data_IF_621996666044
#
_entry.id   IF_621996666044
#
_cell.length_a   1.000
_cell.length_b   1.000
_cell.length_c   1.000
_cell.angle_alpha   90.00
_cell.angle_beta   90.00
_cell.angle_gamma   90.00
#
_symmetry.space_group_name_H-M   'P 1'
#
loop_
_entity.id
_entity.type
_entity.pdbx_description
1 polymer ?
#
# COMPACT_ATOMS: atom_id res chain seq x y z
N UNK A 1 -7.65 30.16 17.13
CA UNK A 1 -8.11 28.98 16.96
C UNK A 1 -6.52 27.90 17.78
N UNK A 2 -6.60 27.20 18.29
CA UNK A 2 -5.81 26.68 18.81
C UNK A 2 -5.13 25.40 17.56
N UNK A 3 -3.58 24.84 17.54
CA UNK A 3 -3.35 23.96 16.78
C UNK A 3 -3.61 22.61 16.59
N UNK A 4 -4.38 21.72 17.83
CA UNK A 4 -5.03 20.61 17.99
C UNK A 4 -6.23 20.97 17.21
N UNK A 5 -6.79 21.96 17.06
CA UNK A 5 -8.16 22.13 16.90
C UNK A 5 -8.22 22.33 15.18
N UNK A 6 -7.07 23.00 14.66
CA UNK A 6 -6.99 22.92 13.47
C UNK A 6 -6.39 21.65 12.67
N UNK A 7 -5.45 20.80 13.32
CA UNK A 7 -5.06 19.23 12.78
C UNK A 7 -6.43 18.13 13.16
N UNK A 8 -6.98 18.58 14.09
CA UNK A 8 -8.43 17.65 13.98
C UNK A 8 -9.69 17.89 13.08
N UNK A 9 -9.31 19.33 12.72
CA UNK A 9 -10.24 20.19 11.19
C UNK A 9 -10.01 19.15 9.79
N UNK A 10 -8.54 19.20 10.03
CA UNK A 10 -7.92 18.90 8.86
C UNK A 10 -8.55 17.41 9.03
N UNK A 11 -8.05 16.58 9.54
CA UNK A 11 -8.52 15.27 9.41
C UNK A 11 -9.56 14.65 9.15
N UNK A 12 -10.76 15.55 9.89
CA UNK A 12 -12.17 15.50 9.51
C UNK A 12 -12.59 15.69 8.22
N UNK A 13 -12.07 16.67 7.49
CA UNK A 13 -11.86 16.83 6.32
C UNK A 13 -11.36 16.03 5.11
N UNK A 14 -10.02 15.18 5.62
CA UNK A 14 -9.76 14.16 5.07
C UNK A 14 -10.24 12.88 4.90
N UNK A 15 -11.40 12.62 5.84
CA UNK A 15 -12.07 11.64 5.88
C UNK A 15 -13.29 11.93 4.76
N UNK A 16 -13.79 13.01 5.23
CA UNK A 16 -14.99 13.41 4.45
C UNK A 16 -14.69 13.98 3.08
N UNK A 17 -13.66 13.86 2.38
CA UNK A 17 -12.67 13.99 0.98
C UNK A 17 -12.95 15.35 0.61
N UNK A 18 -12.56 16.19 1.80
CA UNK A 18 -12.87 17.69 1.24
C UNK A 18 -11.15 17.85 0.68
N UNK A 19 -11.58 18.46 -0.20
CA UNK A 19 -10.39 18.94 -1.19
C UNK A 19 -9.38 19.75 -0.82
N UNK A 20 -9.82 20.93 -0.10
CA UNK A 20 -9.65 22.02 0.47
C UNK A 20 -8.51 21.32 1.59
N UNK A 21 -9.25 20.69 2.56
CA UNK A 21 -8.25 19.59 3.89
C UNK A 21 -7.43 18.88 3.12
N UNK A 22 -7.31 17.95 1.85
CA UNK A 22 -6.35 16.76 1.65
C UNK A 22 -5.04 18.38 0.92
N UNK A 23 -5.75 19.34 0.16
CA UNK A 23 -4.46 20.33 -0.44
C UNK A 23 -3.88 20.82 0.62
N UNK A 24 -4.45 20.85 1.80
CA UNK A 24 -3.45 21.60 2.99
C UNK A 24 -2.37 21.00 3.42
N UNK A 25 -3.14 19.52 3.83
CA UNK A 25 -2.43 18.69 4.59
C UNK A 25 -1.01 18.10 3.53
N UNK A 26 -1.42 18.44 2.34
CA UNK A 26 -0.48 18.03 1.38
C UNK A 26 0.99 19.14 1.25
N UNK A 27 -0.01 20.64 0.74
CA UNK A 27 1.52 21.33 0.89
C UNK A 27 1.59 21.79 1.79
N UNK A 28 1.65 21.49 3.50
CA UNK A 28 1.82 21.82 4.42
C UNK A 28 2.83 21.10 4.76
N UNK A 29 3.69 19.60 4.53
CA UNK A 29 3.96 18.55 4.52
C UNK A 29 4.98 17.93 3.57
N UNK A 30 4.53 17.82 2.55
CA UNK A 30 5.17 17.22 1.10
C UNK A 30 6.54 17.28 1.43
N UNK A 31 6.74 18.98 1.35
CA UNK A 31 8.57 19.15 1.30
C UNK A 31 9.12 18.89 1.86
N UNK A 32 9.03 18.40 3.51
CA UNK A 32 9.65 17.63 4.44
C UNK A 32 9.60 16.10 3.99
N UNK A 33 9.05 15.44 3.46
CA UNK A 33 8.86 14.08 2.81
C UNK A 33 10.12 13.78 1.54
N UNK A 34 10.15 14.99 0.69
CA UNK A 34 10.70 15.40 -0.22
C UNK A 34 11.79 15.45 0.29
N UNK A 35 12.32 16.38 0.84
CA UNK A 35 13.56 16.27 1.22
C UNK A 35 14.47 14.90 2.10
N UNK A 36 13.30 14.49 2.69
CA UNK A 36 13.86 12.74 3.03
C UNK A 36 14.09 11.67 2.74
N UNK A 37 13.16 11.58 1.14
CA UNK A 37 13.24 10.53 -0.03
C UNK A 37 14.78 11.39 -0.78
N UNK A 38 14.96 12.37 -1.38
CA UNK A 38 16.21 12.92 -1.88
C UNK A 38 17.41 12.93 -1.22
N UNK A 39 17.06 13.02 0.23
CA UNK A 39 18.66 12.86 0.72
C UNK A 39 18.79 11.56 1.29
N UNK A 40 17.72 10.54 1.04
CA UNK A 40 18.57 8.90 0.86
C UNK A 40 17.87 8.23 -0.46
N UNK A 41 19.21 8.67 -1.35
CA UNK A 41 18.58 7.73 -2.60
C UNK A 41 17.58 7.83 -3.53
N UNK A 42 16.80 8.46 -2.79
CA UNK A 42 15.55 8.40 -3.82
C UNK A 42 15.17 9.50 -4.85
N UNK A 43 14.50 9.49 -5.47
CA UNK A 43 13.52 10.45 -6.71
C UNK A 43 12.35 11.57 -6.14
N UNK A 44 12.13 12.52 -7.20
CA UNK A 44 11.19 12.91 -6.86
C UNK A 44 9.80 12.56 -6.44
N UNK A 45 10.06 11.16 -7.41
CA UNK A 45 8.56 10.51 -7.87
C UNK A 45 8.27 9.22 -6.91
N UNK A 46 9.35 9.11 -6.36
CA UNK A 46 9.56 8.21 -5.21
C UNK A 46 8.96 9.10 -4.21
N UNK A 47 9.20 10.35 -3.95
CA UNK A 47 8.97 11.19 -2.80
C UNK A 47 7.40 11.26 -3.05
N UNK A 48 6.98 11.23 -4.24
CA UNK A 48 5.19 11.38 -4.32
C UNK A 48 4.38 10.15 -4.21
N UNK A 49 5.15 9.72 -4.45
CA UNK A 49 4.45 8.01 -4.18
C UNK A 49 4.69 7.34 -2.75
N UNK A 50 5.96 7.89 -1.77
CA UNK A 50 5.95 7.66 -0.76
C UNK A 50 4.58 8.70 0.16
N UNK A 51 4.88 9.92 0.13
CA UNK A 51 3.69 10.83 0.61
C UNK A 51 2.31 10.42 0.34
N UNK A 52 1.93 9.99 -0.78
CA UNK A 52 0.43 9.81 -1.44
C UNK A 52 -0.08 8.41 -0.66
N UNK A 53 1.13 7.40 -0.46
CA UNK A 53 1.25 5.91 0.66
C UNK A 53 0.80 6.64 1.87
N UNK A 54 2.12 7.25 2.68
CA UNK A 54 1.27 8.27 3.97
C UNK A 54 -0.15 8.57 4.11
N UNK A 55 -0.30 9.03 2.97
CA UNK A 55 -1.95 10.17 3.05
C UNK A 55 -2.79 8.87 3.00
N UNK A 56 -2.99 7.72 2.39
CA UNK A 56 -3.83 6.75 2.77
C UNK A 56 -3.93 6.15 3.75
N UNK A 57 -2.62 5.56 4.17
CA UNK A 57 -3.02 5.06 5.99
C UNK A 57 -2.74 6.05 6.78
N UNK A 58 -3.10 7.35 6.77
CA UNK A 58 -3.69 8.28 7.70
C UNK A 58 -4.53 8.25 7.48
N UNK A 59 -5.82 8.16 6.22
CA UNK A 59 -7.01 8.40 5.96
C UNK A 59 -7.50 7.15 6.31
N UNK A 60 -6.69 5.61 5.81
CA UNK A 60 -7.62 4.84 6.96
C UNK A 60 -8.21 4.79 8.01
N UNK A 61 -6.61 5.22 9.07
CA UNK A 61 -6.82 5.76 10.39
C UNK A 61 -7.54 6.92 11.16
N UNK A 62 -8.08 7.59 10.21
CA UNK A 62 -9.00 8.54 10.53
C UNK A 62 -10.16 8.38 10.51
N UNK A 63 -10.84 7.43 9.93
CA UNK A 63 -12.06 6.61 9.52
C UNK A 63 -12.42 5.87 10.30
N UNK A 64 -11.29 5.57 11.80
CA UNK A 64 -11.47 4.51 12.15
C UNK A 64 -11.73 5.34 13.82
N UNK A 65 -12.90 5.10 14.35
CA UNK A 65 -13.69 5.50 15.67
C UNK A 65 -12.69 6.26 16.65
N UNK A 66 -11.62 5.23 16.70
CA UNK A 66 -10.28 4.91 18.15
C UNK A 66 -8.93 5.85 18.04
N UNK A 67 -9.02 6.32 16.60
CA UNK A 67 -7.87 6.71 16.47
C UNK A 67 -7.72 8.96 16.53
N UNK A 68 -6.82 8.43 17.52
CA UNK A 68 -6.42 9.97 18.27
C UNK A 68 -4.99 10.41 17.59
N UNK A 69 -4.78 11.42 16.48
CA UNK A 69 -3.38 12.14 17.32
C UNK A 69 -3.13 12.17 18.19
N UNK A 70 -1.66 11.49 18.49
CA UNK A 70 -1.03 12.14 19.71
C UNK A 70 0.26 12.90 19.48
N UNK A 71 0.38 13.25 18.49
CA UNK A 71 1.54 13.98 18.07
C UNK A 71 0.62 14.96 16.91
N UNK A 72 2.00 15.46 16.45
CA UNK A 72 1.36 16.74 15.21
C UNK A 72 1.32 16.03 13.79
N UNK A 73 0.59 16.38 13.25
CA UNK A 73 0.16 15.81 11.79
C UNK A 73 1.54 16.00 10.85
N UNK A 74 2.14 16.70 11.06
CA UNK A 74 3.66 16.04 10.17
C UNK A 74 5.09 15.27 11.10
N UNK A 75 4.82 15.46 12.04
CA UNK A 75 5.10 14.23 13.19
C UNK A 75 4.74 12.79 12.65
N UNK A 76 3.35 12.94 12.88
CA UNK A 76 2.91 11.55 11.70
C UNK A 76 3.38 11.22 10.51
N UNK A 77 3.07 11.94 9.53
CA UNK A 77 3.59 12.16 8.39
C UNK A 77 4.51 11.55 8.20
N UNK A 78 5.64 12.27 8.99
CA UNK A 78 7.15 11.96 8.33
C UNK A 78 7.38 10.39 8.64
N UNK A 79 7.38 10.06 9.97
CA UNK A 79 7.17 8.50 10.57
C UNK A 79 7.00 7.62 9.70
N UNK A 80 5.51 7.77 9.33
CA UNK A 80 5.40 6.62 8.39
C UNK A 80 5.60 6.65 7.07
N UNK A 81 6.58 7.89 6.36
CA UNK A 81 6.85 8.37 5.22
C UNK A 81 8.73 7.84 5.13
N UNK A 82 9.29 8.02 6.36
CA UNK A 82 10.44 7.27 6.93
C UNK A 82 10.70 5.91 6.71
N UNK A 83 10.05 5.19 7.41
CA UNK A 83 9.86 4.13 7.04
C UNK A 83 9.22 3.52 5.99
N UNK A 84 8.38 3.92 5.32
CA UNK A 84 7.74 3.58 4.02
C UNK A 84 9.08 3.65 3.07
N UNK A 85 9.56 4.45 3.10
CA UNK A 85 11.12 4.70 2.24
C UNK A 85 12.07 3.61 2.80
N UNK A 86 12.82 3.72 3.79
CA UNK A 86 13.39 2.67 4.12
C UNK A 86 12.81 1.26 4.00
N UNK A 87 11.87 0.65 3.50
CA UNK A 87 11.35 -0.26 3.75
C UNK A 87 11.66 -0.53 2.27
N UNK A 88 11.01 0.24 1.52
CA UNK A 88 11.66 0.40 0.22
C UNK A 88 13.66 0.26 -0.39
N UNK A 89 14.09 1.04 0.35
CA UNK A 89 15.79 1.17 0.24
C UNK A 89 16.10 -0.60 0.58
N UNK A 90 15.37 -1.15 1.43
CA UNK A 90 15.38 -2.44 1.85
C UNK A 90 15.45 -3.43 0.90
N UNK A 91 14.39 -3.04 0.14
CA UNK A 91 13.83 -3.93 -1.16
C UNK A 91 14.73 -3.60 -2.23
N UNK A 92 15.32 -2.64 -2.54
CA UNK A 92 16.44 -2.22 -3.76
C UNK A 92 17.44 -2.80 -3.32
N UNK A 93 17.74 -3.34 -2.20
CA UNK A 93 19.58 -4.01 -2.11
C UNK A 93 19.95 -2.83 -1.40
N UNK A 94 19.44 -1.58 -1.56
CA UNK A 94 20.56 -0.41 -1.05
C UNK A 94 20.25 -0.39 0.61
N UNK A 95 21.31 -1.13 1.02
CA UNK A 95 21.99 -1.07 2.64
C UNK A 95 21.59 0.66 2.86
N UNK A 96 21.02 1.04 3.88
CA UNK A 96 21.20 2.48 4.74
C UNK A 96 21.92 1.93 5.73
N UNK A 97 22.95 2.50 6.53
CA UNK A 97 23.59 1.98 7.56
C UNK A 97 22.48 2.78 8.62
N UNK A 98 21.61 1.99 9.49
CA UNK A 98 20.93 2.48 10.84
C UNK A 98 21.60 4.36 11.24
N UNK A 99 22.81 4.16 10.99
CA UNK A 99 23.57 5.47 12.15
C UNK A 99 22.79 6.89 11.70
N UNK A 100 22.50 6.67 10.50
CA UNK A 100 22.27 8.58 10.02
C UNK A 100 20.64 9.04 10.12
N UNK A 101 19.51 7.99 10.73
CA UNK A 101 18.71 7.83 10.56
C UNK A 101 18.12 8.51 12.40
N UNK A 102 18.79 8.50 13.12
CA UNK A 102 18.65 8.53 14.54
C UNK A 102 18.02 9.71 15.18
N UNK A 103 17.72 10.92 14.33
CA UNK A 103 17.57 12.14 14.98
C UNK A 103 15.97 12.27 15.03
N UNK A 104 15.94 12.51 15.83
CA UNK A 104 14.26 12.22 16.20
C UNK A 104 13.69 10.88 16.67
N UNK A 105 13.38 10.49 17.93
CA UNK A 105 12.53 9.57 18.21
C UNK A 105 11.50 10.97 19.70
N UNK A 106 10.88 10.47 19.82
CA UNK A 106 9.83 9.09 20.50
C UNK A 106 8.68 8.54 19.19
N UNK A 107 8.62 7.53 19.11
CA UNK A 107 7.65 6.96 17.95
C UNK A 107 7.18 5.49 18.88
N UNK A 108 6.74 6.21 19.74
CA UNK A 108 5.76 4.68 20.64
C UNK A 108 4.75 4.40 20.02
N UNK A 109 4.08 5.46 19.55
CA UNK A 109 2.49 5.28 19.24
C UNK A 109 1.95 5.01 17.53
N UNK A 110 3.06 4.22 16.97
CA UNK A 110 2.94 3.92 15.86
C UNK A 110 3.22 2.95 15.27
N UNK A 111 3.45 2.26 16.33
CA UNK A 111 3.95 0.75 16.10
C UNK A 111 3.19 -0.45 15.75
N UNK A 112 1.79 -0.70 16.94
CA UNK A 112 1.04 -1.31 16.11
C UNK A 112 0.12 -0.73 14.60
N UNK A 113 0.02 0.39 14.51
CA UNK A 113 -0.64 1.05 12.87
C UNK A 113 -0.07 0.44 11.91
N UNK A 114 1.78 -0.02 12.34
CA UNK A 114 2.74 -0.20 10.88
C UNK A 114 2.49 -1.89 10.91
N UNK A 115 2.21 -2.51 11.69
CA UNK A 115 2.21 -4.13 11.62
C UNK A 115 1.04 -4.29 10.82
N UNK A 116 0.12 -4.06 10.78
CA UNK A 116 -1.21 -4.58 9.86
C UNK A 116 -0.77 -3.72 8.58
N UNK A 117 -0.24 -2.58 8.40
CA UNK A 117 0.22 -2.56 6.87
C UNK A 117 0.90 -3.32 6.46
N UNK A 118 2.46 -3.65 7.29
CA UNK A 118 3.28 -4.44 6.58
C UNK A 118 3.39 -6.02 6.52
N UNK A 119 1.64 -6.60 7.11
CA UNK A 119 1.25 -7.66 6.99
C UNK A 119 0.38 -7.61 6.22
N UNK A 120 -0.28 -6.69 5.93
CA UNK A 120 -0.88 -6.69 4.46
C UNK A 120 0.35 -6.27 3.00
N UNK A 121 0.86 -5.58 3.07
CA UNK A 121 2.30 -5.62 2.41
C UNK A 121 2.95 -7.40 1.51
N UNK A 122 3.15 -8.14 3.04
CA UNK A 122 3.51 -9.37 3.08
C UNK A 122 2.51 -10.31 2.17
N UNK A 123 1.02 -10.05 2.43
CA UNK A 123 0.46 -10.72 1.63
C UNK A 123 -0.09 -10.45 0.50
N UNK A 124 0.25 -9.50 -0.25
CA UNK A 124 0.44 -8.90 -1.41
C UNK A 124 2.19 -9.34 -2.17
N UNK A 125 3.11 -9.51 -1.56
CA UNK A 125 4.24 -10.19 -1.82
C UNK A 125 4.01 -11.58 -2.11
N UNK A 126 3.84 -11.93 -0.73
CA UNK A 126 3.14 -13.79 -1.40
C UNK A 126 1.99 -13.96 -2.70
N UNK A 127 1.06 -13.16 -2.64
CA UNK A 127 0.10 -13.13 -3.61
C UNK A 127 0.98 -12.81 -4.96
N UNK A 128 1.89 -12.22 -5.07
CA UNK A 128 2.58 -11.68 -6.49
C UNK A 128 3.49 -12.92 -6.75
N UNK A 129 4.36 -13.67 -6.01
CA UNK A 129 4.85 -14.75 -6.12
C UNK A 129 4.26 -15.83 -6.43
N UNK A 130 3.03 -15.75 -5.79
CA UNK A 130 1.65 -17.17 -6.28
C UNK A 130 1.38 -16.76 -7.38
N UNK A 131 1.19 -15.78 -7.93
CA UNK A 131 1.20 -15.62 -9.35
C UNK A 131 2.05 -15.65 -10.21
N UNK A 132 3.03 -15.63 -10.17
CA UNK A 132 4.00 -15.48 -10.94
C UNK A 132 4.35 -17.40 -11.08
N UNK A 133 3.96 -18.08 -9.97
CA UNK A 133 4.65 -19.35 -10.21
C UNK A 133 3.30 -20.29 -10.49
N UNK A 134 2.26 -19.73 -10.86
CA UNK A 134 1.01 -20.43 -11.55
C UNK A 134 1.36 -20.46 -13.20
N UNK A 135 2.02 -19.78 -13.19
CA UNK A 135 1.91 -20.50 -15.07
C UNK A 135 0.83 -19.78 -16.34
N UNK A 136 1.43 -19.58 -17.56
CA UNK A 136 0.13 -19.59 -18.44
C UNK A 136 -0.52 -20.98 -18.33
N UNK A 137 -1.78 -21.10 -19.33
CA UNK A 137 -2.74 -19.90 -19.36
C UNK A 137 -3.40 -19.59 -17.81
N UNK A 138 -2.85 -20.40 -17.05
CA UNK A 138 -3.92 -20.02 -15.73
C UNK A 138 -3.88 -18.72 -15.32
N UNK A 139 -2.27 -17.99 -15.37
CA UNK A 139 -2.40 -16.40 -14.80
C UNK A 139 -3.00 -15.38 -16.11
N UNK A 140 -2.94 -15.54 -16.99
CA UNK A 140 -3.77 -14.29 -18.22
C UNK A 140 -5.18 -14.98 -17.95
N UNK A 141 -5.07 -16.52 -17.38
CA UNK A 141 -7.22 -16.10 -17.76
C UNK A 141 -7.85 -15.95 -16.43
N UNK A 142 -6.75 -15.76 -15.09
CA UNK A 142 -7.23 -15.14 -13.84
C UNK A 142 -6.95 -13.77 -14.08
N UNK A 143 -5.96 -12.63 -14.79
CA UNK A 143 -5.91 -11.92 -15.12
C UNK A 143 -7.20 -10.94 -15.68
N UNK A 144 -7.40 -11.78 -16.76
CA UNK A 144 -8.60 -11.24 -17.87
C UNK A 144 -10.03 -11.26 -17.04
N UNK A 145 -10.13 -11.95 -16.27
CA UNK A 145 -11.42 -12.32 -15.10
C UNK A 145 -11.09 -11.22 -14.24
N UNK A 146 -10.55 -11.23 -13.07
CA UNK A 146 -10.68 -10.23 -11.62
C UNK A 146 -10.18 -9.11 -11.84
N UNK A 147 -8.96 -8.90 -13.00
CA UNK A 147 -8.41 -7.52 -13.20
C UNK A 147 -9.02 -6.85 -14.43
N UNK A 148 -8.99 -7.40 -15.32
CA UNK A 148 -9.71 -6.74 -17.00
C UNK A 148 -11.25 -6.66 -16.92
N UNK A 149 -11.70 -7.76 -15.79
CA UNK A 149 -13.20 -7.48 -15.63
C UNK A 149 -14.27 -8.49 -17.30
N UNK A 150 -12.98 -9.50 -17.92
CA UNK A 150 -13.97 -9.87 -19.30
C UNK A 150 -14.53 -10.82 -19.03
N UNK A 151 -15.95 -11.32 -19.82
CA UNK A 151 -16.92 -11.90 -19.63
C UNK A 151 -16.22 -12.98 -19.62
N UNK A 152 -17.22 -14.22 -19.33
CA UNK A 152 -17.15 -15.96 -19.80
C UNK A 152 -17.02 -16.13 -21.21
N UNK A 153 -17.86 -15.12 -21.94
CA UNK A 153 -18.07 -15.76 -23.41
C UNK A 153 -16.35 -14.85 -24.34
N UNK A 154 -16.40 -13.73 -23.06
CA UNK A 154 -14.77 -13.37 -23.55
C UNK A 154 -14.00 -14.27 -23.90
N UNK A 155 -13.75 -15.02 -22.43
CA UNK A 155 -12.47 -15.96 -22.12
C UNK A 155 -12.50 -17.06 -23.32
N UNK A 156 -13.96 -17.43 -23.63
CA UNK A 156 -13.81 -18.54 -24.03
C UNK A 156 -13.49 -17.72 -26.20
N UNK A 157 -13.61 -16.64 -26.06
CA UNK A 157 -13.08 -16.14 -27.50
C UNK A 157 -11.36 -16.09 -27.65
N UNK A 158 -10.71 -15.79 -26.41
CA UNK A 158 -10.01 -15.25 -25.81
C UNK A 158 -8.56 -16.49 -25.71
N UNK A 159 -9.49 -17.49 -25.09
CA UNK A 159 -8.67 -18.51 -24.84
C UNK A 159 -8.75 -20.24 -25.63
N UNK A 160 -9.85 -20.16 -26.21
CA UNK A 160 -10.16 -21.23 -27.08
C UNK A 160 -10.68 -21.92 -26.73
N UNK A 161 -11.47 -22.04 -25.61
CA UNK A 161 -12.89 -22.91 -24.70
C UNK A 161 -13.62 -23.33 -26.34
N UNK A 162 -14.02 -24.51 -25.39
CA UNK A 162 -15.30 -25.03 -26.47
C UNK A 162 -16.63 -24.23 -26.16
N UNK A 163 -16.97 -23.44 -24.85
CA UNK A 163 -18.19 -23.01 -24.54
C UNK A 163 -17.95 -22.34 -22.76
N UNK A 164 -18.79 -21.70 -22.42
CA UNK A 164 -18.57 -21.10 -20.95
C UNK A 164 -18.61 -21.82 -19.67
N UNK A 165 -18.97 -22.78 -19.84
CA UNK A 165 -18.92 -24.11 -18.67
C UNK A 165 -17.54 -24.48 -18.70
N UNK A 166 -16.77 -24.77 -19.93
CA UNK A 166 -14.78 -25.22 -19.83
C UNK A 166 -14.47 -24.04 -18.85
N UNK A 167 -14.96 -22.78 -19.58
CA UNK A 167 -14.20 -21.98 -19.24
C UNK A 167 -14.20 -21.45 -17.81
N UNK A 168 -15.37 -21.79 -17.02
CA UNK A 168 -15.58 -21.55 -15.90
C UNK A 168 -14.92 -22.40 -14.84
N UNK A 169 -14.69 -24.11 -15.65
CA UNK A 169 -14.25 -24.85 -15.01
C UNK A 169 -12.65 -24.85 -14.74
N UNK A 170 -11.87 -24.02 -15.78
CA UNK A 170 -10.95 -23.92 -16.31
C UNK A 170 -10.34 -23.04 -15.16
N UNK A 171 -11.29 -21.76 -14.81
CA UNK A 171 -10.87 -21.01 -14.03
C UNK A 171 -11.05 -21.17 -12.58
N UNK A 172 -11.71 -21.97 -12.14
CA UNK A 172 -12.07 -22.61 -11.19
C UNK A 172 -10.27 -23.06 -10.33
N UNK A 173 -10.04 -24.34 -11.36
CA UNK A 173 -8.99 -25.40 -11.41
C UNK A 173 -7.62 -23.82 -11.11
N UNK A 174 -7.57 -23.28 -12.15
CA UNK A 174 -6.49 -21.92 -11.45
C UNK A 174 -6.38 -21.37 -10.80
N UNK A 175 -7.84 -20.96 -9.96
CA UNK A 175 -7.76 -20.45 -9.00
C UNK A 175 -7.36 -21.38 -7.64
N UNK A 176 -7.96 -22.70 -7.78
CA UNK A 176 -7.00 -23.25 -6.75
C UNK A 176 -5.77 -23.77 -6.68
N UNK A 177 -5.40 -23.98 -7.79
CA UNK A 177 -3.85 -23.75 -7.65
C UNK A 177 -3.05 -22.66 -7.42
N UNK A 178 -3.31 -21.36 -7.40
CA UNK A 178 -3.20 -19.70 -6.78
C UNK A 178 -3.57 -19.98 -5.47
N UNK A 179 -4.81 -20.53 -4.82
CA UNK A 179 -4.95 -21.05 -3.68
C UNK A 179 -3.68 -21.40 -2.86
N UNK A 180 -3.38 -22.54 -3.23
CA UNK A 180 -2.48 -23.68 -2.84
C UNK A 180 -1.09 -22.92 -3.08
N UNK A 181 -0.81 -22.30 -3.82
CA UNK A 181 0.52 -21.56 -4.11
C UNK A 181 0.68 -20.32 -2.98
N UNK A 182 -0.73 -19.55 -2.87
CA UNK A 182 -0.45 -19.16 -1.83
C UNK A 182 0.01 -18.96 -0.14
N UNK A 183 -1.15 -20.41 -0.07
CA UNK A 183 -1.10 -20.67 1.09
C UNK A 183 0.21 -21.86 1.32
N UNK A 184 0.48 -22.12 0.46
CA UNK A 184 2.19 -23.07 0.84
C UNK A 184 3.21 -21.81 1.29
N UNK A 185 3.01 -20.46 0.92
CA UNK A 185 3.80 -19.55 1.18
C UNK A 185 3.48 -18.40 2.69
N UNK A 186 1.86 -18.60 2.98
CA UNK A 186 1.15 -17.87 3.93
C UNK A 186 1.51 -18.62 5.17
N UNK A 187 2.03 -20.11 5.34
CA UNK A 187 2.03 -20.66 6.77
C UNK A 187 3.06 -20.79 7.04
N UNK A 188 4.23 -19.47 6.68
CA UNK A 188 5.62 -19.51 6.91
C UNK A 188 5.57 -18.46 8.30
#
# INVERSE_FOLDING_TARGET
MNSDQKEQQLLRGLVENDTKAIQTIYAGNFSLIQALVLNNNGSYDDARDVFQEAMVILYEKACKSDFKLTCQLKTYLYAISKRLWLKKLKHHGLFVSNTDLSILEPVIAVEEDLEMAEKKDEEFQIMESAFAKLGEPCKSLLEAFYIQKKSMADLVEIFGYTNSDNAKTQKYKCLMRLKKLFFAQYSK
#
